data_IF_360538385784
#
_entry.id   IF_360538385784
#
_cell.length_a   1.000
_cell.length_b   1.000
_cell.length_c   1.000
_cell.angle_alpha   90.00
_cell.angle_beta   90.00
_cell.angle_gamma   90.00
#
_symmetry.space_group_name_H-M   'P 1'
#
loop_
_entity.id
_entity.type
_entity.pdbx_description
1 polymer ?
#
# COMPACT_ATOMS: atom_id res chain seq x y z
N UNK A 1 6.89 -1.43 -13.02
CA UNK A 1 7.20 -0.68 -11.56
C UNK A 1 6.64 -1.10 -10.33
N UNK A 2 7.46 -1.00 -9.19
CA UNK A 2 6.57 -1.71 -7.96
C UNK A 2 7.14 -0.56 -7.01
N UNK A 3 6.05 -0.22 -5.84
CA UNK A 3 6.18 0.61 -5.11
C UNK A 3 5.89 0.30 -3.92
N UNK A 4 6.45 -0.15 -2.88
CA UNK A 4 5.68 -0.52 -1.62
C UNK A 4 5.78 0.76 -0.72
N UNK A 5 4.79 0.93 -0.24
CA UNK A 5 4.26 1.42 0.73
C UNK A 5 4.21 1.52 2.00
N UNK A 6 4.97 1.98 2.75
CA UNK A 6 4.56 1.68 4.07
C UNK A 6 4.41 2.65 5.73
N UNK A 7 3.88 3.46 5.28
CA UNK A 7 3.34 4.87 5.90
C UNK A 7 2.04 4.96 5.36
N UNK A 8 1.66 5.24 6.61
CA UNK A 8 -0.46 5.01 6.38
C UNK A 8 -0.98 6.56 6.40
N UNK A 9 -0.08 7.94 6.73
CA UNK A 9 -0.64 9.35 6.98
C UNK A 9 -1.39 9.52 5.68
N UNK A 10 -2.06 10.49 5.32
CA UNK A 10 -2.20 10.90 4.17
C UNK A 10 -1.12 11.88 3.37
N UNK A 11 -0.25 12.45 4.10
CA UNK A 11 1.02 13.04 3.32
C UNK A 11 1.76 12.12 2.80
N UNK A 12 1.56 10.73 3.06
CA UNK A 12 2.59 9.93 2.52
C UNK A 12 1.81 9.06 1.80
N UNK A 13 0.74 8.85 1.90
CA UNK A 13 -0.60 8.34 0.56
C UNK A 13 -0.06 8.81 -1.00
N UNK A 14 0.21 10.49 -0.57
CA UNK A 14 -0.56 11.07 -2.08
C UNK A 14 0.85 10.29 -2.94
N UNK A 15 2.46 10.60 -2.49
CA UNK A 15 3.15 10.26 -3.52
C UNK A 15 3.31 8.91 -4.43
N UNK A 16 2.88 7.91 -3.65
CA UNK A 16 2.97 6.53 -4.25
C UNK A 16 1.43 6.61 -4.99
N UNK A 17 0.55 6.84 -4.96
CA UNK A 17 -0.88 7.07 -5.37
C UNK A 17 -0.31 7.96 -6.52
N UNK A 18 -0.01 8.97 -6.50
CA UNK A 18 0.11 10.10 -7.97
C UNK A 18 1.24 9.43 -8.84
N UNK A 19 2.43 8.35 -8.32
CA UNK A 19 3.56 7.60 -9.64
C UNK A 19 3.05 6.64 -9.56
N UNK A 20 2.21 5.89 -9.44
CA UNK A 20 1.21 4.70 -9.83
C UNK A 20 0.15 4.86 -10.68
N UNK A 21 -0.58 6.26 -10.48
CA UNK A 21 -1.74 6.75 -11.84
C UNK A 21 -0.83 7.36 -12.91
N UNK A 22 0.47 7.75 -12.69
CA UNK A 22 1.24 8.13 -13.88
C UNK A 22 1.61 7.28 -14.70
N UNK A 23 2.05 6.60 -13.81
CA UNK A 23 2.90 5.48 -14.91
C UNK A 23 2.00 4.28 -15.12
N UNK A 24 0.62 3.98 -14.59
CA UNK A 24 -0.41 3.12 -15.65
C UNK A 24 -1.19 4.00 -16.64
N UNK A 25 -0.55 4.88 -16.51
CA UNK A 25 -1.53 6.33 -17.99
C UNK A 25 -0.29 6.36 -18.62
N UNK A 26 1.00 5.89 -18.61
CA UNK A 26 2.38 5.86 -19.30
C UNK A 26 1.95 4.39 -20.04
N UNK A 27 1.53 3.20 -19.88
CA UNK A 27 1.24 1.85 -19.57
C UNK A 27 2.57 0.67 -19.47
N UNK A 28 2.36 1.63 -18.39
CA UNK A 28 3.56 0.32 -17.13
C UNK A 28 2.78 -0.11 -16.67
N UNK A 29 3.60 -1.44 -16.40
CA UNK A 29 2.84 -2.42 -15.09
C UNK A 29 3.28 -2.11 -13.96
N UNK A 30 2.28 -1.85 -13.20
CA UNK A 30 2.45 -1.29 -11.73
C UNK A 30 1.64 -2.01 -10.62
N UNK A 31 2.92 -2.53 -10.13
CA UNK A 31 2.78 -3.26 -8.55
C UNK A 31 2.49 -2.24 -7.23
N UNK A 32 1.59 -2.35 -6.40
CA UNK A 32 1.84 -1.56 -5.06
C UNK A 32 1.34 -2.64 -4.22
N UNK A 33 2.65 -2.89 -3.31
CA UNK A 33 2.68 -3.29 -1.57
C UNK A 33 2.48 -2.77 -0.95
N UNK A 34 1.67 -2.66 -0.03
CA UNK A 34 0.87 -1.98 1.48
C UNK A 34 1.68 -2.71 2.06
N UNK A 35 2.52 -2.02 3.11
CA UNK A 35 2.94 -2.89 4.92
C UNK A 35 2.80 -2.18 5.63
N UNK A 36 2.84 -2.67 7.22
CA UNK A 36 3.06 -1.93 8.43
C UNK A 36 1.72 -0.72 8.18
N UNK A 37 2.01 0.39 8.64
CA UNK A 37 1.04 1.74 8.58
C UNK A 37 -0.05 1.50 7.28
N UNK A 38 0.77 1.74 6.53
CA UNK A 38 0.45 1.49 4.84
C UNK A 38 -0.62 0.76 4.20
N UNK A 39 -0.93 -0.62 4.95
CA UNK A 39 -2.26 -1.14 5.07
C UNK A 39 -3.82 -0.37 5.58
N UNK A 40 -3.61 0.33 6.17
CA UNK A 40 -4.96 1.74 6.53
C UNK A 40 -4.91 1.88 5.23
N UNK A 41 -4.26 2.70 4.09
CA UNK A 41 -4.54 3.45 3.42
C UNK A 41 -5.71 2.93 2.32
N UNK A 42 -5.87 1.14 2.72
CA UNK A 42 -6.90 0.45 1.65
C UNK A 42 -7.71 -0.11 2.54
N UNK A 43 -8.41 0.39 3.73
CA UNK A 43 -9.60 0.17 4.49
C UNK A 43 -10.64 1.34 4.10
N UNK A 44 -11.56 0.49 3.90
CA UNK A 44 -13.15 1.45 4.02
C UNK A 44 -13.65 2.10 4.52
N UNK A 45 -12.90 1.90 5.84
CA UNK A 45 -13.34 2.80 7.11
C UNK A 45 -11.82 3.70 7.13
N UNK A 46 -12.09 4.87 6.37
CA UNK A 46 -10.88 6.31 6.83
C UNK A 46 -10.90 7.01 8.02
N UNK A 47 -11.78 6.82 8.73
CA UNK A 47 -12.09 7.99 10.06
C UNK A 47 -10.93 7.78 10.45
N UNK A 48 -9.91 6.99 10.78
CA UNK A 48 -8.58 6.91 11.45
C UNK A 48 -7.52 7.78 10.41
N UNK A 49 -7.64 8.51 9.37
CA UNK A 49 -6.77 8.92 8.62
C UNK A 49 -6.47 10.07 8.89
N UNK A 50 -6.75 10.97 10.31
CA UNK A 50 -6.08 12.25 10.51
C UNK A 50 -5.51 12.96 11.42
N UNK A 51 -4.68 12.03 11.99
CA UNK A 51 -3.28 12.14 13.13
C UNK A 51 -3.58 10.44 13.63
N UNK A 52 -2.08 9.86 14.07
CA UNK A 52 -1.89 8.75 14.54
C UNK A 52 -1.72 8.97 16.25
N UNK A 53 -2.33 7.73 16.93
CA UNK A 53 -3.01 8.03 18.12
C UNK A 53 -2.20 6.60 18.73
N UNK A 54 -1.64 6.74 19.99
CA UNK A 54 -1.27 5.32 20.91
C UNK A 54 -1.83 3.91 20.77
N UNK A 55 -2.88 3.76 20.16
CA UNK A 55 -3.70 2.18 19.87
C UNK A 55 -3.42 2.08 17.83
N UNK A 56 -3.21 2.75 17.36
CA UNK A 56 -2.58 1.73 16.00
C UNK A 56 -1.24 1.16 16.74
N UNK A 57 -1.17 0.85 17.65
CA UNK A 57 -0.22 -0.58 18.67
C UNK A 57 -1.20 -1.26 18.84
N UNK A 58 -2.81 -1.51 19.02
CA UNK A 58 -2.98 -3.25 18.83
C UNK A 58 -3.02 -4.09 17.62
N UNK A 59 -2.30 -3.38 16.87
CA UNK A 59 -0.99 -4.03 15.79
C UNK A 59 -2.07 -5.23 14.73
N UNK A 60 -3.41 -4.17 14.51
CA UNK A 60 -4.39 -5.05 13.41
C UNK A 60 -4.88 -6.32 13.37
N UNK A 61 -6.01 -6.33 14.24
CA UNK A 61 -7.06 -7.31 14.26
C UNK A 61 -8.13 -7.39 13.17
N UNK A 62 -7.39 -7.18 11.72
CA UNK A 62 -8.44 -6.82 11.01
C UNK A 62 -8.69 -8.21 9.75
N UNK A 63 -9.96 -8.40 9.60
CA UNK A 63 -10.45 -9.29 8.39
C UNK A 63 -10.27 -9.03 7.22
N UNK A 64 -10.73 -9.76 6.26
CA UNK A 64 -9.89 -9.22 4.71
C UNK A 64 -11.55 -8.50 4.04
N UNK A 65 -12.59 -8.50 5.00
CA UNK A 65 -13.50 -7.60 5.04
C UNK A 65 -13.60 -5.91 4.96
N UNK A 66 -12.59 -5.76 5.54
CA UNK A 66 -11.94 -4.29 6.29
C UNK A 66 -11.34 -3.72 4.97
N UNK A 67 -11.36 -4.20 3.66
CA UNK A 67 -10.32 -4.00 2.67
C UNK A 67 -11.88 -3.70 1.62
N UNK A 68 -10.76 -2.54 0.47
CA UNK A 68 -11.66 -2.15 -0.32
C UNK A 68 -11.47 -3.77 -1.07
N UNK A 69 -12.93 -3.93 -2.21
CA UNK A 69 -12.52 -4.67 -2.97
C UNK A 69 -11.56 -5.19 -4.22
N UNK A 70 -10.85 -3.51 -3.90
CA UNK A 70 -9.86 -4.07 -5.45
C UNK A 70 -8.51 -4.47 -4.97
N UNK A 71 -8.43 -4.89 -3.36
CA UNK A 71 -7.12 -5.77 -2.93
C UNK A 71 -7.19 -6.70 -3.81
N UNK A 72 -6.72 -7.14 -4.74
CA UNK A 72 -6.72 -8.37 -5.58
C UNK A 72 -6.11 -9.52 -4.59
N UNK A 73 -4.93 -9.21 -3.84
CA UNK A 73 -4.07 -10.52 -3.29
C UNK A 73 -3.07 -10.11 -1.76
N UNK A 74 -3.50 -11.01 -1.01
CA UNK A 74 -2.74 -10.65 0.71
C UNK A 74 -1.73 -11.47 0.20
N UNK A 75 -0.60 -11.07 0.08
CA UNK A 75 0.94 -11.60 0.08
C UNK A 75 2.15 -11.05 1.02
N UNK A 76 2.87 -12.31 1.07
CA UNK A 76 4.02 -11.66 2.18
C UNK A 76 5.11 -11.30 1.19
N UNK A 77 6.29 -11.18 1.73
CA UNK A 77 7.42 -10.72 1.52
C UNK A 77 8.44 -11.66 -0.04
N UNK A 78 7.96 -13.40 0.87
CA UNK A 78 8.51 -14.06 0.09
C UNK A 78 7.70 -13.92 -1.19
N UNK A 79 6.78 -13.68 -1.55
CA UNK A 79 6.17 -13.38 -2.79
C UNK A 79 6.05 -12.28 -3.73
N UNK A 80 6.17 -11.10 -2.53
CA UNK A 80 6.79 -10.02 -3.16
C UNK A 80 8.26 -9.34 -3.86
N UNK A 81 9.06 -10.01 -3.20
CA UNK A 81 10.82 -9.62 -3.65
C UNK A 81 10.60 -10.73 -5.07
N UNK A 82 10.25 -11.77 -5.30
CA UNK A 82 10.25 -11.66 -7.36
C UNK A 82 9.64 -10.52 -8.01
N UNK A 83 8.46 -10.21 -7.83
CA UNK A 83 8.35 -9.17 -8.15
C UNK A 83 8.69 -8.04 -8.52
N UNK A 84 9.73 -7.58 -7.45
CA UNK A 84 10.42 -6.38 -6.85
C UNK A 84 11.46 -6.30 -7.83
N UNK A 85 11.92 -7.52 -7.90
CA UNK A 85 13.44 -8.40 -8.74
C UNK A 85 13.17 -7.68 -10.32
N UNK A 86 11.57 -8.15 -10.76
CA UNK A 86 11.39 -8.95 -12.01
C UNK A 86 10.89 -6.81 -12.73
N UNK A 87 10.57 -5.94 -11.61
CA UNK A 87 10.55 -4.47 -11.73
C UNK A 87 11.73 -3.91 -12.18
N UNK A 88 11.59 -3.10 -13.26
CA UNK A 88 12.56 -1.89 -14.11
C UNK A 88 13.05 -1.07 -12.86
N UNK A 89 11.75 -0.57 -12.13
CA UNK A 89 12.22 0.53 -10.92
C UNK A 89 11.17 -0.29 -10.08
N UNK A 90 12.14 0.12 -8.69
CA UNK A 90 11.68 -0.10 -7.17
C UNK A 90 11.46 0.90 -6.84
N UNK A 91 10.08 1.55 -5.76
CA UNK A 91 10.47 2.26 -4.58
C UNK A 91 9.69 2.30 -3.34
N UNK A 92 10.62 2.57 -2.59
CA UNK A 92 10.07 2.28 -1.12
C UNK A 92 9.70 3.36 -1.05
N UNK A 93 8.45 3.96 -0.37
CA UNK A 93 8.34 4.97 0.24
C UNK A 93 7.13 4.81 1.57
#
# INVERSE_FOLDING_TARGET
MTIIATKGTLDWAYPPFILASTAGALGWDVSMFFTFYGLGLLRKDISDLKVGCQMTVDLFGYSRDDFIPEVKDYVGAATFLPMARDADVSLFI
#
